data_IF_294813991333
#
_entry.id   IF_294813991333
#
_cell.length_a   1.000
_cell.length_b   1.000
_cell.length_c   1.000
_cell.angle_alpha   90.00
_cell.angle_beta   90.00
_cell.angle_gamma   90.00
#
_symmetry.space_group_name_H-M   'P 1'
#
loop_
_entity.id
_entity.type
_entity.pdbx_description
1 polymer ?
#
# COMPACT_ATOMS: atom_id res chain seq x y z
N UNK A 1 -24.67 23.13 13.32
CA UNK A 1 -25.54 22.66 12.85
C UNK A 1 -25.69 23.52 11.74
N UNK A 2 -26.25 24.22 10.94
CA UNK A 2 -26.39 25.72 9.88
C UNK A 2 -25.35 25.46 9.18
N UNK A 3 -24.00 25.31 9.69
CA UNK A 3 -22.68 25.53 9.22
C UNK A 3 -22.40 24.46 8.18
N UNK A 4 -22.56 23.03 9.21
CA UNK A 4 -22.25 21.78 8.79
C UNK A 4 -23.42 21.51 7.47
N UNK A 5 -24.13 22.11 8.00
CA UNK A 5 -25.45 21.50 6.83
C UNK A 5 -25.18 22.22 5.47
N UNK A 6 -24.40 23.42 5.33
CA UNK A 6 -24.07 24.01 4.48
C UNK A 6 -22.75 23.25 3.54
N UNK A 7 -21.93 22.78 4.50
CA UNK A 7 -20.60 21.79 4.45
C UNK A 7 -21.17 20.66 3.66
N UNK A 8 -22.24 20.09 4.02
CA UNK A 8 -22.81 19.22 3.15
C UNK A 8 -22.97 19.17 1.94
N UNK A 9 -24.26 20.20 1.60
CA UNK A 9 -24.50 20.77 0.75
C UNK A 9 -23.53 20.91 -0.35
N UNK A 10 -22.34 21.32 -0.03
CA UNK A 10 -21.25 22.06 -1.12
C UNK A 10 -20.51 20.95 -1.31
N UNK A 11 -20.37 20.27 -0.94
CA UNK A 11 -19.90 19.04 -0.99
C UNK A 11 -20.80 17.96 -1.99
N UNK A 12 -22.23 17.91 -1.66
CA UNK A 12 -23.06 17.48 -2.52
C UNK A 12 -22.98 17.79 -3.78
N UNK A 13 -22.83 19.08 -3.90
CA UNK A 13 -22.76 20.27 -5.23
C UNK A 13 -21.67 19.92 -5.72
N UNK A 14 -20.81 19.20 -5.49
CA UNK A 14 -19.51 19.07 -6.65
C UNK A 14 -19.03 17.66 -6.61
N UNK A 15 -20.11 16.45 -6.00
CA UNK A 15 -20.72 15.33 -6.59
C UNK A 15 -22.00 15.11 -7.94
N UNK A 16 -21.90 16.05 -8.56
CA UNK A 16 -22.80 15.97 -9.46
C UNK A 16 -22.27 14.77 -11.23
N UNK A 17 -22.91 13.35 -10.63
CA UNK A 17 -22.38 12.70 -11.87
C UNK A 17 -23.35 13.06 -12.65
N UNK A 18 -22.48 13.60 -13.90
CA UNK A 18 -23.06 13.61 -15.00
C UNK A 18 -23.11 12.19 -15.63
N UNK A 19 -24.44 12.07 -16.17
CA UNK A 19 -24.95 10.86 -16.81
C UNK A 19 -24.65 10.50 -17.94
N UNK A 20 -23.23 10.25 -18.45
CA UNK A 20 -23.13 10.33 -19.59
C UNK A 20 -23.35 8.66 -19.83
N UNK A 21 -23.90 7.93 -21.05
CA UNK A 21 -24.52 6.90 -21.19
C UNK A 21 -24.15 5.72 -20.65
N UNK A 22 -24.85 5.17 -19.57
CA UNK A 22 -24.53 4.31 -18.53
C UNK A 22 -24.11 2.75 -19.67
N UNK A 23 -22.90 2.97 -19.80
CA UNK A 23 -22.15 1.44 -19.25
C UNK A 23 -22.92 0.55 -18.64
N UNK A 24 -23.65 -0.53 -18.94
CA UNK A 24 -24.52 -1.58 -17.53
C UNK A 24 -22.91 -2.10 -16.71
N UNK A 25 -23.08 -1.57 -15.46
CA UNK A 25 -22.17 -1.50 -14.33
C UNK A 25 -22.37 -3.04 -13.52
N UNK A 26 -21.37 -4.32 -13.44
CA UNK A 26 -21.70 -5.36 -12.99
C UNK A 26 -20.75 -5.61 -11.61
N UNK A 27 -21.79 -5.63 -10.61
CA UNK A 27 -21.07 -5.82 -8.89
C UNK A 27 -21.29 -6.95 -8.25
N UNK A 28 -20.14 -7.39 -7.85
CA UNK A 28 -20.44 -9.14 -6.80
C UNK A 28 -19.85 -8.29 -5.91
N UNK A 29 -20.60 -8.63 -4.45
CA UNK A 29 -20.04 -8.77 -2.71
C UNK A 29 -19.53 -9.69 -3.16
N UNK A 30 -18.42 -10.66 -1.97
CA UNK A 30 -17.62 -11.37 -1.69
C UNK A 30 -17.76 -11.39 0.27
N UNK A 31 -17.90 -12.22 0.87
CA UNK A 31 -17.83 -12.78 2.03
C UNK A 31 -16.64 -14.13 2.37
N UNK A 32 -15.69 -14.20 2.76
CA UNK A 32 -14.29 -15.05 3.05
C UNK A 32 -13.97 -15.39 4.54
N UNK A 33 -14.41 -16.43 5.15
CA UNK A 33 -13.99 -16.92 6.47
C UNK A 33 -12.67 -17.08 6.09
N UNK A 34 -11.44 -16.58 7.14
CA UNK A 34 -9.87 -17.66 7.31
C UNK A 34 -9.38 -17.77 8.42
N UNK A 35 -8.75 -18.60 8.50
CA UNK A 35 -8.07 -19.15 9.53
C UNK A 35 -6.56 -19.06 9.24
N UNK A 36 -5.54 -19.21 10.09
CA UNK A 36 -4.07 -19.29 9.69
C UNK A 36 -3.19 -19.00 10.92
N UNK A 37 -1.98 -18.72 10.26
CA UNK A 37 -0.71 -18.30 11.48
C UNK A 37 0.03 -16.91 11.48
N UNK A 38 0.66 -16.52 12.10
CA UNK A 38 1.01 -15.01 12.01
C UNK A 38 2.69 -16.24 11.39
N UNK A 39 3.62 -15.70 10.40
CA UNK A 39 4.95 -15.90 9.79
C UNK A 39 5.94 -15.09 10.78
N UNK A 40 6.92 -15.79 11.06
CA UNK A 40 7.95 -15.59 11.84
C UNK A 40 9.04 -14.86 10.96
N UNK A 41 8.84 -13.43 11.00
CA UNK A 41 9.97 -12.64 9.93
C UNK A 41 10.65 -11.80 10.72
N UNK A 42 10.98 -12.16 11.96
CA UNK A 42 11.62 -10.78 12.92
C UNK A 42 11.28 -11.99 14.29
N UNK A 43 12.80 -12.44 14.86
CA UNK A 43 13.10 -12.84 16.23
C UNK A 43 12.02 -12.37 17.12
N UNK A 44 12.26 -11.33 17.19
CA UNK A 44 11.25 -10.18 18.42
C UNK A 44 9.76 -10.15 18.41
N UNK A 45 9.25 -10.79 17.55
CA UNK A 45 8.01 -10.70 17.66
C UNK A 45 7.48 -12.43 18.13
N UNK A 46 8.57 -13.34 18.42
CA UNK A 46 8.31 -14.61 18.79
C UNK A 46 7.50 -14.82 19.98
N UNK A 47 7.50 -14.20 21.25
CA UNK A 47 7.03 -14.30 21.80
C UNK A 47 5.28 -14.03 22.08
N UNK A 48 5.11 -13.16 20.80
CA UNK A 48 3.64 -12.94 20.67
C UNK A 48 2.94 -14.21 19.60
N UNK A 49 3.51 -15.04 18.67
CA UNK A 49 3.05 -15.74 17.96
C UNK A 49 2.66 -16.87 18.95
N UNK A 50 1.22 -16.93 19.84
CA UNK A 50 0.96 -17.85 20.73
C UNK A 50 -0.15 -18.52 20.29
N UNK A 51 -0.87 -17.53 19.18
CA UNK A 51 -2.34 -18.57 18.83
C UNK A 51 -2.40 -18.42 17.22
N UNK A 52 -3.22 -18.84 16.65
CA UNK A 52 -4.12 -18.66 15.36
C UNK A 52 -4.62 -17.55 14.99
N UNK A 53 -3.91 -16.43 14.11
CA UNK A 53 -5.32 -15.30 13.81
C UNK A 53 -6.29 -16.17 12.90
N UNK A 54 -7.84 -15.44 13.04
CA UNK A 54 -8.34 -15.54 12.79
C UNK A 54 -9.74 -14.39 12.07
N UNK A 55 -10.83 -14.52 11.16
CA UNK A 55 -11.37 -13.31 10.41
C UNK A 55 -12.31 -13.62 9.17
N UNK A 56 -12.49 -12.50 8.83
CA UNK A 56 -13.66 -12.48 7.80
C UNK A 56 -13.33 -11.47 6.47
N UNK A 57 -13.39 -11.68 5.51
CA UNK A 57 -12.70 -10.53 4.90
C UNK A 57 -14.66 -10.42 4.01
N UNK A 58 -14.43 -9.30 3.81
CA UNK A 58 -16.00 -9.07 2.59
C UNK A 58 -15.34 -7.78 2.09
N UNK A 59 -15.87 -8.39 0.95
CA UNK A 59 -15.73 -7.51 -0.67
C UNK A 59 -16.67 -6.95 -1.34
N UNK A 60 -16.56 -5.59 -1.99
CA UNK A 60 -17.59 -5.18 -2.94
C UNK A 60 -16.68 -4.94 -3.95
N UNK A 61 -17.32 -5.42 -5.06
CA UNK A 61 -16.54 -5.78 -6.59
C UNK A 61 -16.98 -4.94 -7.81
N UNK A 62 -16.45 -4.43 -8.74
CA UNK A 62 -17.00 -3.55 -9.89
C UNK A 62 -16.27 -4.45 -11.01
N UNK A 63 -17.15 -5.53 -11.53
CA UNK A 63 -16.63 -5.72 -13.05
C UNK A 63 -16.14 -5.29 -13.87
N UNK A 64 -14.98 -5.26 -14.64
CA UNK A 64 -14.47 -4.89 -15.74
C UNK A 64 -14.65 -5.55 -17.14
N UNK A 65 -15.11 -5.06 -17.99
CA UNK A 65 -15.07 -5.98 -19.40
C UNK A 65 -15.07 -5.17 -20.92
N UNK A 66 -14.05 -4.33 -20.33
CA UNK A 66 -13.13 -3.52 -21.82
C UNK A 66 -13.45 -2.29 -21.71
N UNK A 67 -14.30 -1.59 -21.41
CA UNK A 67 -15.43 -0.45 -21.30
C UNK A 67 -14.09 0.90 -21.34
N UNK A 68 -12.58 0.69 -21.03
CA UNK A 68 -11.66 1.40 -20.77
C UNK A 68 -10.29 1.08 -21.61
N UNK A 69 -9.48 1.63 -21.89
CA UNK A 69 -8.68 0.99 -22.65
C UNK A 69 -7.78 0.21 -21.68
N UNK A 70 -7.29 0.57 -20.20
CA UNK A 70 -6.45 -0.57 -19.41
C UNK A 70 -6.99 -2.04 -19.49
N UNK A 71 -8.81 -2.01 -19.33
CA UNK A 71 -8.70 -2.93 -18.77
C UNK A 71 -8.49 -4.01 -19.17
N UNK A 72 -8.67 -4.28 -20.72
CA UNK A 72 -8.17 -4.91 -21.66
C UNK A 72 -7.26 -5.73 -21.85
N UNK A 73 -6.14 -4.70 -21.37
CA UNK A 73 -4.78 -5.05 -21.74
C UNK A 73 -4.28 -5.68 -20.30
N UNK A 74 -4.59 -5.37 -19.04
CA UNK A 74 -4.40 -5.60 -18.32
C UNK A 74 -5.21 -7.51 -17.69
N UNK A 75 -5.71 -8.01 -18.46
CA UNK A 75 -7.03 -8.88 -18.33
C UNK A 75 -8.24 -8.86 -17.74
N UNK A 76 -8.68 -7.27 -17.25
CA UNK A 76 -9.93 -7.12 -17.39
C UNK A 76 -9.82 -7.51 -15.74
N UNK A 77 -9.26 -6.64 -14.82
CA UNK A 77 -8.99 -7.00 -13.85
C UNK A 77 -9.90 -5.78 -12.68
N UNK A 78 -10.64 -6.88 -11.76
CA UNK A 78 -11.69 -5.99 -10.78
C UNK A 78 -11.04 -5.32 -10.24
N UNK A 79 -12.07 -4.23 -9.74
CA UNK A 79 -11.74 -2.90 -9.11
C UNK A 79 -12.65 -3.04 -7.39
N UNK A 80 -12.07 -2.46 -6.70
CA UNK A 80 -13.60 -2.59 -5.55
C UNK A 80 -12.18 -2.18 -3.91
N UNK A 81 -13.49 -2.48 -2.97
CA UNK A 81 -12.77 -2.41 -1.45
C UNK A 81 -13.15 -3.84 -1.18
N UNK A 82 -11.95 -3.85 -0.19
CA UNK A 82 -12.59 -5.08 1.22
C UNK A 82 -12.38 -4.53 2.32
N UNK A 83 -13.13 -5.18 3.48
CA UNK A 83 -12.88 -5.14 4.69
C UNK A 83 -12.61 -6.25 5.42
N UNK A 84 -11.46 -5.82 6.09
CA UNK A 84 -11.20 -7.28 6.76
C UNK A 84 -11.26 -6.85 8.82
N UNK A 85 -12.21 -7.94 8.77
CA UNK A 85 -11.53 -7.68 10.89
C UNK A 85 -10.95 -9.49 10.58
N UNK A 86 -9.81 -8.99 11.45
CA UNK A 86 -9.17 -9.82 11.64
C UNK A 86 -9.05 -10.07 13.43
N UNK A 87 -8.92 -10.97 14.19
CA UNK A 87 -8.86 -11.48 15.74
C UNK A 87 -7.67 -12.18 15.62
N UNK A 88 -6.60 -11.61 16.74
CA UNK A 88 -5.40 -12.00 16.59
C UNK A 88 -5.43 -13.43 17.64
N UNK A 89 -6.09 -13.68 18.49
CA UNK A 89 -6.43 -14.51 19.27
C UNK A 89 -5.36 -14.45 20.52
N UNK A 90 -4.74 -12.76 20.19
CA UNK A 90 -3.44 -12.78 21.50
C UNK A 90 -3.73 -11.22 22.08
N UNK A 91 -3.91 -11.65 23.17
CA UNK A 91 -4.72 -10.11 23.88
C UNK A 91 -3.29 -8.65 23.52
N UNK A 92 -2.33 -9.01 23.94
CA UNK A 92 -1.20 -8.61 23.15
C UNK A 92 -1.52 -7.66 21.93
N UNK A 93 -1.90 -8.38 21.11
CA UNK A 93 -1.66 -7.96 19.18
C UNK A 93 -3.10 -7.58 19.22
N UNK A 94 -4.61 -8.14 19.67
CA UNK A 94 -5.78 -7.47 19.93
C UNK A 94 -6.57 -7.75 18.50
N UNK A 95 -7.34 -6.92 18.36
CA UNK A 95 -7.98 -7.52 16.63
C UNK A 95 -7.50 -6.29 15.94
N UNK A 96 -7.69 -6.10 14.52
CA UNK A 96 -7.69 -5.60 13.64
C UNK A 96 -8.46 -5.27 12.82
N UNK A 97 -8.93 -4.02 12.09
CA UNK A 97 -10.04 -3.30 11.32
C UNK A 97 -9.63 -2.85 10.55
N UNK A 98 -9.94 -3.68 9.24
CA UNK A 98 -9.19 -2.93 7.84
C UNK A 98 -9.63 -2.47 6.90
N UNK A 99 -9.47 -1.51 6.54
CA UNK A 99 -10.18 -0.93 5.07
C UNK A 99 -9.23 -0.50 3.69
N UNK A 100 -9.44 -1.42 2.68
CA UNK A 100 -8.99 -1.71 1.63
C UNK A 100 -9.71 -1.16 0.36
N UNK A 101 -8.80 -0.93 -0.89
CA UNK A 101 -9.02 -0.84 -1.99
C UNK A 101 -7.95 -1.68 -2.87
N UNK A 102 -8.63 -2.61 -3.52
CA UNK A 102 -8.49 -3.87 -4.12
C UNK A 102 -8.06 -4.15 -5.74
N UNK A 103 -7.32 -4.31 -6.60
CA UNK A 103 -7.99 -5.10 -7.76
C UNK A 103 -7.31 -6.54 -7.53
N UNK A 104 -8.76 -7.07 -8.45
CA UNK A 104 -8.76 -9.04 -8.72
C UNK A 104 -8.03 -8.84 -9.99
N UNK A 105 -6.72 -9.20 -10.32
CA UNK A 105 -6.38 -10.28 -11.22
C UNK A 105 -6.78 -11.67 -11.46
N UNK A 106 -7.14 -12.32 -13.01
CA UNK A 106 -7.70 -12.95 -13.37
C UNK A 106 -6.67 -14.26 -14.34
N UNK A 107 -6.42 -15.16 -14.24
CA UNK A 107 -5.78 -16.58 -14.71
C UNK A 107 -6.41 -17.42 -15.14
N UNK A 108 -6.19 -18.75 -16.07
CA UNK A 108 -6.78 -20.00 -16.09
C UNK A 108 -8.26 -19.57 -16.56
N UNK A 109 -8.20 -18.66 -17.19
CA UNK A 109 -9.88 -18.61 -17.73
C UNK A 109 -10.88 -18.03 -16.63
N UNK A 110 -10.48 -16.86 -15.96
CA UNK A 110 -10.43 -16.62 -14.80
C UNK A 110 -11.30 -17.28 -13.38
N UNK A 111 -10.99 -18.77 -13.68
CA UNK A 111 -10.61 -19.55 -12.62
C UNK A 111 -9.84 -19.10 -11.35
N UNK A 112 -8.48 -18.56 -11.51
CA UNK A 112 -7.93 -18.45 -10.38
C UNK A 112 -7.46 -16.92 -10.51
N UNK A 113 -8.50 -16.43 -9.09
CA UNK A 113 -7.98 -14.88 -8.86
C UNK A 113 -6.58 -14.41 -7.83
N UNK A 114 -6.01 -13.71 -8.30
CA UNK A 114 -4.93 -12.63 -7.46
C UNK A 114 -5.94 -11.73 -6.75
N UNK A 115 -6.35 -11.14 -5.60
CA UNK A 115 -6.73 -10.18 -4.93
C UNK A 115 -5.29 -9.27 -4.44
N UNK A 116 -4.96 -8.11 -5.04
CA UNK A 116 -4.06 -7.38 -4.23
C UNK A 116 -5.13 -6.10 -3.41
N UNK A 117 -4.71 -5.68 -2.18
CA UNK A 117 -5.15 -4.83 -1.68
C UNK A 117 -4.15 -4.04 -0.70
N UNK A 118 -4.58 -2.60 -0.71
CA UNK A 118 -3.74 -1.71 0.13
C UNK A 118 -4.61 -1.06 1.03
N UNK A 119 -4.52 -0.86 2.05
CA UNK A 119 -5.41 0.00 3.15
C UNK A 119 -4.80 0.34 3.86
N UNK A 120 -5.65 0.68 5.37
CA UNK A 120 -5.60 1.25 6.30
C UNK A 120 -6.27 0.51 7.46
N UNK A 121 -5.44 -0.09 8.60
CA UNK A 121 -6.16 -0.55 9.52
C UNK A 121 -6.15 -0.18 11.20
N UNK A 122 -7.60 -0.86 11.71
CA UNK A 122 -7.53 0.10 13.14
C UNK A 122 -7.14 -0.83 14.17
N UNK A 123 -5.89 -1.06 14.61
CA UNK A 123 -5.70 -1.74 15.70
C UNK A 123 -5.78 -1.95 17.54
N UNK A 124 -6.84 -2.58 17.81
CA UNK A 124 -7.45 -2.40 19.40
C UNK A 124 -6.39 -2.54 20.73
N UNK A 125 -5.34 -2.52 20.30
CA UNK A 125 -4.29 -2.93 21.58
C UNK A 125 -3.08 -2.59 21.09
N UNK A 126 -2.57 -1.26 20.97
CA UNK A 126 -1.08 -1.13 20.35
C UNK A 126 -0.57 -1.12 21.58
N UNK A 127 1.18 -0.59 21.48
CA UNK A 127 1.87 -0.73 21.95
C UNK A 127 1.70 0.58 23.29
N UNK A 128 1.73 -0.04 24.55
CA UNK A 128 1.65 1.65 26.19
C UNK A 128 2.67 0.51 26.59
N UNK A 129 3.61 1.98 27.54
CA UNK A 129 4.18 1.75 28.43
C UNK A 129 4.09 0.71 29.41
N UNK A 130 2.57 1.02 30.08
CA UNK A 130 2.24 1.10 31.34
C UNK A 130 0.86 -0.57 30.81
N UNK A 131 0.47 -0.07 29.84
CA UNK A 131 -0.34 -1.42 30.24
C UNK A 131 -0.61 -2.58 28.71
N UNK A 132 0.58 -2.26 27.84
CA UNK A 132 0.70 -3.28 27.09
C UNK A 132 2.56 -3.19 26.55
N UNK A 133 3.01 -2.87 27.48
CA UNK A 133 4.73 -2.86 26.76
C UNK A 133 5.40 -4.17 26.07
N UNK A 134 4.65 -5.33 25.98
CA UNK A 134 4.94 -6.53 24.85
C UNK A 134 4.38 -6.26 23.82
N UNK A 135 3.80 -5.73 23.45
CA UNK A 135 3.39 -5.17 21.82
C UNK A 135 4.19 -4.24 21.54
N UNK A 136 5.62 -5.21 21.02
CA UNK A 136 6.85 -4.80 19.97
C UNK A 136 5.96 -4.80 18.48
N UNK A 137 5.01 -4.82 17.86
CA UNK A 137 4.75 -5.46 16.66
C UNK A 137 3.70 -4.10 16.06
N UNK A 138 3.07 -3.05 16.80
CA UNK A 138 2.27 -1.90 16.49
C UNK A 138 2.43 -0.50 17.83
N UNK A 139 3.05 0.08 17.59
CA UNK A 139 2.91 1.42 18.00
C UNK A 139 1.98 2.09 18.03
N UNK A 140 1.29 1.89 17.19
CA UNK A 140 -0.18 2.71 17.22
C UNK A 140 -1.55 2.14 16.63
N UNK A 141 -2.31 2.46 16.93
CA UNK A 141 -3.87 2.39 16.69
C UNK A 141 -4.22 2.15 15.10
N UNK A 142 -3.51 3.45 14.41
CA UNK A 142 -3.63 3.40 12.85
C UNK A 142 -2.34 2.77 12.06
N UNK A 143 -3.02 1.83 10.94
CA UNK A 143 -1.82 0.88 10.96
C UNK A 143 -2.10 0.82 9.25
N UNK A 144 -1.04 1.18 8.10
CA UNK A 144 -1.19 0.93 6.88
C UNK A 144 -0.96 -0.85 7.07
N UNK A 145 -2.05 -1.66 6.05
CA UNK A 145 -2.30 -2.75 5.51
C UNK A 145 -1.53 -2.90 4.59
N UNK A 146 -1.54 -4.30 3.87
CA UNK A 146 -1.54 -5.13 2.22
C UNK A 146 -2.39 -6.19 2.56
N UNK A 147 -3.20 -6.67 1.71
CA UNK A 147 -3.54 -7.71 1.78
C UNK A 147 -3.51 -8.59 0.30
N UNK A 148 -2.57 -9.70 0.20
CA UNK A 148 -3.20 -10.54 -0.99
C UNK A 148 -3.68 -11.67 -0.77
N UNK A 149 -4.27 -12.12 -1.78
CA UNK A 149 -5.30 -13.71 -1.86
C UNK A 149 -4.76 -14.24 -3.31
N UNK A 150 -4.95 -15.59 -2.63
CA UNK A 150 -4.69 -16.76 -4.08
C UNK A 150 -5.84 -17.30 -4.37
N UNK A 151 -6.71 -17.27 -4.78
CA UNK A 151 -7.38 -18.58 -4.84
C UNK A 151 -8.43 -18.42 -6.12
N UNK A 152 -8.40 -19.88 -5.78
CA UNK A 152 -9.76 -20.91 -6.68
C UNK A 152 -11.15 -20.19 -6.80
N UNK A 153 -11.20 -19.46 -8.12
CA UNK A 153 -12.59 -18.80 -8.21
C UNK A 153 -13.75 -19.05 -9.12
N UNK A 154 -14.95 -19.42 -8.35
CA UNK A 154 -15.98 -20.07 -9.29
C UNK A 154 -17.02 -19.22 -9.18
N UNK A 155 -17.59 -18.42 -9.84
CA UNK A 155 -18.88 -17.61 -9.96
C UNK A 155 -20.02 -18.13 -10.50
N UNK A 156 -21.41 -18.35 -10.01
CA UNK A 156 -22.44 -18.53 -10.82
C UNK A 156 -22.65 -19.64 -10.62
N UNK A 157 -22.33 -20.66 -9.59
CA UNK A 157 -23.22 -21.80 -9.75
C UNK A 157 -24.23 -21.77 -9.79
N UNK A 158 -25.07 -21.30 -9.18
CA UNK A 158 -26.38 -21.34 -8.69
C UNK A 158 -26.96 -19.52 -8.14
N UNK A 159 -27.78 -19.13 -9.44
CA UNK A 159 -28.89 -17.89 -9.28
C UNK A 159 -27.54 -16.81 -8.60
N UNK A 160 -27.26 -16.47 -9.60
CA UNK A 160 -25.55 -15.86 -9.00
C UNK A 160 -24.46 -15.74 -7.80
N UNK A 161 -24.57 -16.99 -7.44
CA UNK A 161 -24.02 -17.82 -6.11
C UNK A 161 -23.10 -18.17 -6.60
N UNK A 162 -21.95 -18.33 -5.85
CA UNK A 162 -20.87 -19.09 -6.42
C UNK A 162 -19.48 -19.08 -5.21
N UNK A 163 -18.09 -19.74 -4.92
CA UNK A 163 -17.41 -19.93 -4.05
C UNK A 163 -16.11 -19.49 -4.42
N UNK A 164 -15.07 -19.17 -3.71
CA UNK A 164 -13.65 -18.74 -3.84
C UNK A 164 -13.22 -19.27 -2.61
N UNK A 165 -11.77 -20.53 -2.49
CA UNK A 165 -11.46 -21.02 -1.91
C UNK A 165 -9.67 -21.00 -2.11
N UNK A 166 -8.81 -20.51 -1.36
CA UNK A 166 -7.62 -19.96 -1.16
C UNK A 166 -6.83 -19.61 0.24
N UNK A 167 -5.56 -19.17 0.33
CA UNK A 167 -4.52 -18.49 0.79
C UNK A 167 -4.72 -16.90 0.86
N UNK A 168 -5.13 -16.52 1.95
CA UNK A 168 -4.23 -15.51 1.98
C UNK A 168 -3.25 -14.97 2.79
N UNK A 169 -3.04 -13.80 2.52
CA UNK A 169 -1.63 -12.91 3.44
C UNK A 169 -1.79 -11.64 3.90
N UNK A 170 -2.11 -11.12 4.57
CA UNK A 170 -2.23 -10.09 5.36
C UNK A 170 -1.10 -9.37 6.46
N UNK A 171 -0.78 -8.30 5.74
CA UNK A 171 0.54 -7.37 6.69
C UNK A 171 -0.33 -6.80 7.23
N UNK A 172 0.24 -6.06 8.73
CA UNK A 172 -0.15 -4.99 9.52
C UNK A 172 1.04 -4.49 9.85
N UNK A 173 1.26 -2.69 9.84
CA UNK A 173 2.43 -2.63 10.49
C UNK A 173 1.97 -0.79 10.22
N UNK A 174 2.87 -0.19 11.23
CA UNK A 174 2.61 2.11 10.87
C UNK A 174 3.82 1.81 10.13
N UNK A 175 4.66 1.82 9.14
CA UNK A 175 5.59 2.62 8.11
C UNK A 175 6.47 2.89 9.24
N UNK A 176 6.83 2.72 10.68
CA UNK A 176 7.66 3.61 11.09
C UNK A 176 7.10 5.15 11.44
N UNK A 177 5.87 5.06 11.37
CA UNK A 177 4.92 6.42 11.80
C UNK A 177 5.54 6.37 13.80
N UNK A 178 5.25 5.32 14.28
CA UNK A 178 5.86 5.66 15.59
C UNK A 178 6.28 4.25 16.15
N UNK A 179 7.83 4.48 16.99
CA UNK A 179 8.06 3.06 17.70
C UNK A 179 7.27 2.72 18.68
N UNK A 180 7.12 1.24 18.97
CA UNK A 180 7.67 -0.05 18.10
C UNK A 180 7.19 -0.18 16.97
N UNK A 181 7.95 -0.79 16.13
CA UNK A 181 7.10 -1.43 14.69
C UNK A 181 7.56 -2.71 13.89
N UNK A 182 7.60 -3.66 15.03
CA UNK A 182 8.03 -5.29 14.28
C UNK A 182 7.28 -5.26 13.02
N UNK A 183 5.87 -5.05 13.01
CA UNK A 183 4.75 -5.55 12.21
C UNK A 183 4.10 -7.04 12.81
N UNK A 184 3.69 -7.28 11.79
CA UNK A 184 2.75 -8.74 11.78
C UNK A 184 2.51 -9.06 10.02
N UNK A 185 2.72 -10.40 9.89
CA UNK A 185 2.06 -11.22 8.98
C UNK A 185 1.21 -12.50 8.78
N UNK A 186 0.25 -12.50 8.75
CA UNK A 186 -0.66 -13.42 8.51
C UNK A 186 -0.66 -14.06 7.34
N UNK A 187 -0.69 -15.32 7.52
CA UNK A 187 -0.63 -16.71 6.44
C UNK A 187 -1.99 -17.39 6.37
N UNK A 188 -2.84 -17.37 5.95
CA UNK A 188 -4.00 -17.95 6.21
C UNK A 188 -4.85 -19.00 5.28
N UNK A 189 -5.66 -19.80 5.39
CA UNK A 189 -6.11 -20.40 4.14
C UNK A 189 -7.93 -19.94 4.67
N UNK A 190 -8.52 -20.14 3.46
CA UNK A 190 -9.75 -19.17 3.13
C UNK A 190 -10.64 -19.56 2.66
N UNK A 191 -12.14 -19.47 2.68
CA UNK A 191 -13.04 -20.14 1.65
C UNK A 191 -14.23 -18.96 1.90
N UNK A 192 -14.88 -18.81 1.08
CA UNK A 192 -15.88 -17.95 1.08
C UNK A 192 -16.99 -17.85 -0.37
N UNK A 193 -17.92 -17.26 -0.25
CA UNK A 193 -18.95 -17.14 -1.43
C UNK A 193 -18.57 -15.84 -2.13
N UNK A 194 -19.16 -15.90 -3.15
CA UNK A 194 -20.09 -15.15 -3.90
C UNK A 194 -21.15 -14.55 -4.14
N UNK A 195 -22.09 -13.36 -4.75
CA UNK A 195 -22.60 -13.00 -5.08
C UNK A 195 -23.09 -11.94 -5.73
N UNK A 196 -22.75 -12.05 -7.35
CA UNK A 196 -23.35 -11.39 -8.69
C UNK A 196 -25.11 -10.86 -8.44
N UNK A 197 -25.12 -9.39 -8.18
CA UNK A 197 -26.32 -8.53 -7.72
C UNK A 197 -26.56 -8.71 -8.87
N UNK A 198 -26.39 -8.76 -10.34
CA UNK A 198 -27.37 -9.13 -11.44
C UNK A 198 -27.82 -10.73 -12.13
N UNK A 199 -27.47 -11.21 -10.60
CA UNK A 199 -28.49 -12.56 -10.90
C UNK A 199 -28.10 -13.44 -11.72
N UNK A 200 -26.43 -13.03 -12.24
CA UNK A 200 -25.82 -13.78 -12.88
C UNK A 200 -25.61 -13.58 -14.50
N UNK A 201 -26.29 -13.03 -14.79
CA UNK A 201 -26.01 -12.31 -16.24
C UNK A 201 -24.83 -12.05 -17.15
N UNK A 202 -24.72 -12.51 -18.03
CA UNK A 202 -23.45 -12.91 -18.93
C UNK A 202 -23.56 -11.15 -19.41
N UNK A 203 -21.88 -10.80 -19.41
CA UNK A 203 -21.39 -9.64 -20.18
C UNK A 203 -20.53 -10.22 -21.27
N UNK A 204 -20.56 -9.90 -22.09
CA UNK A 204 -19.38 -10.18 -22.97
C UNK A 204 -18.28 -9.34 -22.59
N UNK A 205 -16.74 -9.93 -22.96
CA UNK A 205 -15.27 -9.25 -22.79
C UNK A 205 -15.54 -8.37 -24.08
N UNK A 206 -15.43 -6.84 -23.90
CA UNK A 206 -14.89 -6.27 -25.72
C UNK A 206 -13.44 -6.66 -26.40
N UNK A 207 -13.21 -6.63 -27.21
CA UNK A 207 -11.78 -7.08 -27.91
C UNK A 207 -11.42 -5.81 -27.67
N UNK A 208 -9.94 -6.35 -27.46
CA UNK A 208 -9.18 -5.29 -26.97
C UNK A 208 -8.93 -4.44 -28.46
N UNK A 209 -8.70 -3.38 -27.94
CA UNK A 209 -9.04 -2.37 -29.29
C UNK A 209 -7.59 -1.74 -29.87
N UNK A 210 -6.81 -2.19 -30.85
CA UNK A 210 -5.29 -1.59 -31.48
C UNK A 210 -4.84 -0.67 -30.54
N UNK A 211 -4.28 -0.53 -29.45
CA UNK A 211 -3.74 0.52 -29.06
C UNK A 211 -2.35 1.18 -30.16
N UNK A 212 -2.10 2.45 -29.69
CA UNK A 212 -1.58 3.09 -30.49
C UNK A 212 0.03 2.94 -30.08
N UNK A 213 1.22 3.24 -30.90
CA UNK A 213 2.22 3.33 -29.48
C UNK A 213 2.71 4.32 -28.98
N UNK A 214 2.35 4.33 -28.17
CA UNK A 214 3.29 5.79 -27.17
C UNK A 214 4.33 6.05 -27.62
N UNK A 215 4.78 6.64 -28.55
CA UNK A 215 6.37 7.79 -28.27
C UNK A 215 6.23 9.18 -27.59
N UNK A 216 7.10 8.72 -26.45
CA UNK A 216 7.15 9.95 -25.51
C UNK A 216 8.75 10.17 -25.77
N UNK A 217 8.77 11.74 -25.29
CA UNK A 217 10.65 11.84 -25.59
C UNK A 217 10.64 12.06 -23.87
N UNK A 218 11.85 11.59 -23.43
CA UNK A 218 12.41 11.68 -22.55
C UNK A 218 11.16 12.74 -21.29
N UNK A 219 10.60 12.68 -20.38
CA UNK A 219 10.51 13.28 -19.48
C UNK A 219 11.30 13.95 -18.26
N UNK A 220 11.20 15.05 -17.46
CA UNK A 220 11.79 15.44 -16.13
C UNK A 220 10.73 15.64 -15.59
N UNK A 221 11.12 15.02 -14.65
CA UNK A 221 10.07 14.92 -13.05
C UNK A 221 11.07 15.79 -11.67
N UNK A 222 9.96 16.37 -11.28
CA UNK A 222 10.65 17.58 -9.89
C UNK A 222 9.55 16.73 -9.07
N UNK A 223 9.90 16.11 -7.97
CA UNK A 223 8.87 16.07 -6.92
C UNK A 223 9.11 16.39 -5.15
N UNK A 224 8.34 16.61 -4.53
CA UNK A 224 8.92 17.27 -3.02
C UNK A 224 7.90 16.29 -2.27
N UNK A 225 8.86 15.30 -1.88
CA UNK A 225 7.95 14.37 -0.86
C UNK A 225 8.27 14.43 0.67
N UNK A 226 7.22 14.62 1.41
CA UNK A 226 7.61 14.58 3.10
C UNK A 226 6.37 13.52 3.89
N UNK A 227 6.64 13.52 5.23
CA UNK A 227 5.94 12.95 6.11
C UNK A 227 6.50 13.17 7.56
N UNK A 228 6.25 12.11 7.99
CA UNK A 228 6.13 12.01 9.95
C UNK A 228 6.64 10.65 10.00
N UNK A 229 8.38 10.34 10.81
CA UNK A 229 8.48 9.12 11.06
C UNK A 229 9.14 9.19 12.46
N UNK A 230 9.49 7.79 13.07
CA UNK A 230 10.25 7.83 14.38
C UNK A 230 11.23 7.10 13.71
N UNK A 231 12.80 6.82 14.44
CA UNK A 231 13.59 5.74 14.82
C UNK A 231 13.19 4.57 15.61
N UNK A 232 13.73 3.51 15.30
CA UNK A 232 13.37 2.36 15.36
C UNK A 232 13.33 2.25 17.81
N UNK A 233 14.14 3.73 18.28
CA UNK A 233 14.26 3.38 19.58
C UNK A 233 12.68 4.23 20.42
N UNK A 234 11.78 3.38 21.10
CA UNK A 234 10.81 4.33 21.63
C UNK A 234 10.65 4.82 22.25
N UNK A 235 9.86 5.68 22.11
CA UNK A 235 9.71 7.18 22.44
C UNK A 235 11.16 8.35 22.35
N UNK A 236 11.60 7.90 21.21
CA UNK A 236 12.80 8.75 20.56
C UNK A 236 11.88 9.93 20.02
N UNK A 237 10.55 9.98 19.43
CA UNK A 237 9.86 11.21 19.16
C UNK A 237 9.52 11.00 17.42
N UNK A 238 8.31 11.63 17.25
CA UNK A 238 7.93 11.88 15.71
C UNK A 238 8.25 13.12 15.42
N UNK A 239 9.29 12.70 13.95
CA UNK A 239 9.87 13.74 13.08
C UNK A 239 9.42 13.63 12.17
N UNK A 240 8.95 15.15 11.44
CA UNK A 240 8.79 15.71 10.08
C UNK A 240 10.24 15.46 9.33
N UNK A 241 9.78 14.67 7.56
CA UNK A 241 11.24 14.86 6.59
C UNK A 241 10.92 15.24 5.00
N UNK A 242 11.56 15.72 4.60
CA UNK A 242 11.10 16.14 3.44
C UNK A 242 12.29 15.41 2.46
N UNK A 243 12.02 15.13 1.01
CA UNK A 243 12.45 14.47 0.07
C UNK A 243 12.67 15.40 -1.09
N UNK A 244 13.41 15.70 -1.86
CA UNK A 244 13.94 16.45 -3.09
C UNK A 244 13.92 15.35 -4.12
N UNK A 245 13.31 15.01 -4.83
CA UNK A 245 13.03 13.98 -5.93
C UNK A 245 13.54 14.81 -7.45
N UNK A 246 14.74 14.33 -8.32
CA UNK A 246 14.72 15.08 -9.61
C UNK A 246 14.93 13.56 -11.04
N UNK A 247 14.07 13.59 -11.35
CA UNK A 247 14.41 12.29 -12.31
C UNK A 247 13.99 12.65 -13.89
N UNK A 248 14.50 11.49 -14.98
CA UNK A 248 14.04 11.57 -16.09
C UNK A 248 13.34 10.14 -16.02
N UNK A 249 12.28 10.68 -16.39
CA UNK A 249 11.17 9.22 -16.81
C UNK A 249 11.05 8.48 -18.83
N UNK A 250 11.23 7.70 -19.09
CA UNK A 250 11.51 7.36 -20.54
C UNK A 250 10.34 6.16 -20.92
N UNK A 251 8.82 6.21 -21.43
CA UNK A 251 7.89 5.65 -21.39
C UNK A 251 8.21 4.59 -22.87
N UNK A 252 8.31 3.58 -22.47
CA UNK A 252 8.72 2.36 -23.35
C UNK A 252 7.13 2.07 -23.86
N UNK A 253 6.22 1.83 -23.78
CA UNK A 253 5.06 2.07 -23.66
C UNK A 253 3.75 2.19 -23.36
N UNK A 254 2.75 1.68 -23.66
CA UNK A 254 1.54 2.05 -22.67
C UNK A 254 1.22 1.80 -21.22
N UNK A 255 1.80 0.68 -20.96
CA UNK A 255 2.01 -0.01 -19.39
C UNK A 255 3.49 0.85 -18.37
N UNK A 256 4.20 0.89 -19.62
CA UNK A 256 5.69 0.94 -18.78
C UNK A 256 6.44 2.26 -18.97
N UNK A 257 7.45 2.76 -18.04
CA UNK A 257 8.28 3.94 -18.10
C UNK A 257 9.19 3.43 -17.13
N UNK A 258 10.60 3.39 -17.54
CA UNK A 258 12.14 3.21 -16.88
C UNK A 258 11.92 4.82 -16.62
N UNK A 259 12.53 4.83 -15.63
CA UNK A 259 13.37 6.29 -14.06
C UNK A 259 14.50 6.05 -13.67
N UNK A 260 15.30 6.93 -14.12
CA UNK A 260 16.67 7.52 -13.69
C UNK A 260 16.63 8.60 -12.80
N UNK A 261 17.23 9.07 -11.72
CA UNK A 261 17.02 10.22 -11.14
C UNK A 261 18.06 10.23 -9.76
N UNK A 262 18.18 11.20 -8.99
CA UNK A 262 18.56 11.81 -7.75
C UNK A 262 17.54 11.86 -6.31
N UNK A 263 18.05 11.66 -5.77
CA UNK A 263 16.96 12.08 -4.06
C UNK A 263 18.14 12.63 -3.45
N UNK A 264 17.38 13.71 -2.75
CA UNK A 264 18.26 14.22 -1.38
C UNK A 264 17.24 14.33 -0.22
N UNK A 265 17.55 13.17 0.51
CA UNK A 265 16.84 13.03 1.83
C UNK A 265 17.13 14.03 3.29
N UNK A 266 16.38 14.41 3.93
CA UNK A 266 16.22 15.15 5.27
C UNK A 266 15.27 14.58 6.37
N UNK A 267 15.91 13.52 6.33
CA UNK A 267 14.82 12.90 7.55
C UNK A 267 15.30 12.93 9.02
N UNK A 268 14.10 13.63 9.47
CA UNK A 268 15.08 14.26 10.66
C UNK A 268 15.29 13.32 12.01
N UNK A 269 14.15 12.45 11.69
CA UNK A 269 14.39 11.64 13.48
C UNK A 269 16.02 10.90 13.41
N UNK A 270 16.96 11.45 12.13
CA UNK A 270 18.44 10.60 12.40
C UNK A 270 18.91 11.81 12.93
N UNK A 271 18.54 13.29 13.54
CA UNK A 271 19.07 13.73 14.55
C UNK A 271 19.03 13.20 15.87
N UNK A 272 18.07 12.89 16.24
CA UNK A 272 17.77 12.20 17.75
C UNK A 272 18.46 11.05 17.73
N UNK A 273 18.20 9.60 16.37
CA UNK A 273 19.13 8.88 16.67
C UNK A 273 20.67 8.71 16.87
N UNK A 274 21.38 9.87 16.08
CA UNK A 274 22.49 10.20 16.01
C UNK A 274 23.16 10.20 17.44
N UNK A 275 22.36 11.39 18.32
CA UNK A 275 22.89 11.93 19.43
C UNK A 275 22.30 11.07 20.31
N UNK A 276 21.35 10.29 20.23
CA UNK A 276 21.05 9.01 21.41
C UNK A 276 22.56 8.01 21.43
N UNK A 277 23.21 7.62 19.96
CA UNK A 277 23.78 6.96 19.85
C UNK A 277 24.98 7.40 20.42
N UNK A 278 25.52 8.86 20.33
CA UNK A 278 26.82 8.79 20.39
C UNK A 278 26.80 9.67 21.91
N UNK A 279 25.86 9.65 22.83
CA UNK A 279 25.86 9.69 23.81
C UNK A 279 25.88 8.59 24.48
N UNK A 280 24.94 7.59 24.30
CA UNK A 280 24.10 6.56 25.44
C UNK A 280 25.66 5.08 24.85
N UNK A 281 26.07 5.06 23.74
CA UNK A 281 26.54 3.89 23.32
C UNK A 281 28.05 4.25 22.60
N UNK A 282 28.81 4.74 23.65
CA UNK A 282 30.32 4.86 23.00
C UNK A 282 31.12 3.52 21.59
N UNK A 283 30.69 2.71 21.91
CA UNK A 283 31.35 1.77 21.43
C UNK A 283 30.97 1.44 20.37
N UNK A 284 29.91 2.23 19.94
CA UNK A 284 29.69 2.62 18.30
C UNK A 284 30.24 3.28 17.13
N UNK A 285 31.15 4.06 17.91
CA UNK A 285 31.90 5.38 17.45
C UNK A 285 31.36 6.65 16.84
N UNK A 286 30.19 6.79 16.84
CA UNK A 286 29.20 7.94 16.39
C UNK A 286 29.90 9.40 16.75
N UNK A 287 30.11 10.16 15.69
CA UNK A 287 30.48 11.79 16.52
C UNK A 287 29.00 12.27 16.63
N UNK A 288 28.82 13.10 17.31
CA UNK A 288 27.39 13.86 17.42
C UNK A 288 27.22 15.19 16.78
N UNK A 289 27.99 15.04 15.60
CA UNK A 289 27.80 16.33 14.48
C UNK A 289 27.66 15.57 13.32
N UNK A 290 27.61 14.01 13.38
CA UNK A 290 27.50 13.53 12.33
C UNK A 290 26.62 14.39 11.13
N UNK A 291 26.56 14.25 10.11
CA UNK A 291 25.21 14.76 8.78
C UNK A 291 24.22 13.83 9.04
N UNK A 292 23.15 14.09 9.10
CA UNK A 292 21.89 13.43 9.15
C UNK A 292 21.22 12.92 7.61
N UNK A 293 21.59 13.77 6.40
CA UNK A 293 21.54 14.20 5.34
C UNK A 293 21.77 12.81 4.31
N UNK A 294 21.39 11.99 3.60
CA UNK A 294 21.60 11.46 2.67
C UNK A 294 21.60 12.01 0.99
N UNK A 295 22.28 11.81 0.40
CA UNK A 295 22.25 11.87 -1.27
C UNK A 295 21.87 10.48 -1.87
N UNK A 296 21.02 10.13 -2.98
CA UNK A 296 20.82 8.87 -3.52
C UNK A 296 20.66 8.88 -4.58
N UNK A 297 20.94 7.57 -5.77
CA UNK A 297 20.94 7.76 -6.80
C UNK A 297 20.01 6.69 -7.32
N UNK A 298 18.84 6.80 -8.12
CA UNK A 298 17.94 5.32 -8.44
C UNK A 298 17.68 5.29 -9.56
N UNK A 299 17.09 3.52 -9.73
CA UNK A 299 16.51 3.71 -11.48
C UNK A 299 15.43 2.83 -10.96
N UNK A 300 14.51 2.62 -11.65
CA UNK A 300 12.67 2.89 -11.26
C UNK A 300 12.36 2.14 -12.33
N UNK A 301 11.14 2.27 -12.58
CA UNK A 301 9.86 1.29 -12.93
C UNK A 301 8.75 1.84 -13.15
N UNK A 302 7.87 2.18 -13.64
CA UNK A 302 6.27 3.34 -13.40
C UNK A 302 5.12 2.05 -14.42
N UNK A 303 4.54 1.22 -14.12
CA UNK A 303 3.59 0.85 -14.16
C UNK A 303 1.86 1.66 -14.15
N UNK A 304 1.92 1.45 -15.56
CA UNK A 304 0.76 2.62 -15.86
C UNK A 304 -0.57 1.31 -15.62
N UNK A 305 -1.53 2.26 -14.62
CA UNK A 305 -3.00 1.58 -14.66
C UNK A 305 -4.03 2.38 -14.99
N UNK A 306 -4.79 2.61 -15.73
CA UNK A 306 -5.06 4.07 -15.65
C UNK A 306 -5.04 5.46 -15.53
N UNK A 307 -5.47 6.20 -14.98
CA UNK A 307 -4.94 7.88 -13.78
C UNK A 307 -4.00 7.19 -13.08
N UNK A 308 -3.87 6.35 -12.73
CA UNK A 308 -2.93 5.68 -11.36
C UNK A 308 -1.44 4.97 -12.15
N UNK A 309 -0.62 5.01 -11.51
CA UNK A 309 0.43 3.77 -11.78
C UNK A 309 0.84 3.59 -10.46
N UNK A 310 1.71 1.92 -10.45
CA UNK A 310 2.29 1.62 -9.36
C UNK A 310 3.99 1.82 -10.00
N UNK A 311 5.08 2.20 -9.11
CA UNK A 311 6.16 3.26 -9.02
C UNK A 311 7.05 2.14 -8.02
N UNK A 312 7.99 1.76 -8.54
CA UNK A 312 8.85 0.82 -7.99
C UNK A 312 10.30 1.25 -8.41
N UNK A 313 11.14 1.51 -7.03
CA UNK A 313 12.26 1.86 -7.46
C UNK A 313 13.13 1.26 -6.55
N UNK A 314 14.62 1.38 -6.99
CA UNK A 314 16.07 0.90 -6.22
C UNK A 314 17.17 1.75 -6.57
N UNK A 315 17.63 1.95 -5.14
CA UNK A 315 18.44 3.54 -5.18
C UNK A 315 19.77 2.83 -4.77
N UNK A 316 20.54 3.67 -4.20
CA UNK A 316 22.09 3.49 -3.48
C UNK A 316 22.30 4.87 -3.17
N UNK A 317 22.65 5.22 -1.83
CA UNK A 317 23.41 6.60 -1.23
C UNK A 317 24.78 6.31 -1.87
N UNK A 318 24.98 7.83 -2.54
CA UNK A 318 26.19 8.40 -3.07
C UNK A 318 27.01 9.03 -1.94
N UNK A 319 26.07 9.51 -1.17
CA UNK A 319 25.80 11.06 0.94
C UNK A 319 25.49 9.74 1.70
N UNK A 320 26.16 8.92 2.55
CA UNK A 320 25.66 8.61 3.35
C UNK A 320 26.93 8.45 4.83
N UNK A 321 26.61 9.36 5.23
CA UNK A 321 27.62 10.20 6.60
C UNK A 321 27.62 9.17 7.87
N UNK A 322 26.01 9.02 8.45
CA UNK A 322 25.48 7.72 9.27
C UNK A 322 25.11 6.80 8.93
N UNK A 323 25.44 5.18 9.39
CA UNK A 323 25.09 4.14 9.22
C UNK A 323 23.59 3.99 9.68
N UNK A 324 22.64 3.97 8.87
CA UNK A 324 21.53 3.67 9.24
C UNK A 324 20.62 2.76 8.29
N UNK A 325 20.27 1.54 8.50
CA UNK A 325 20.10 0.63 7.90
C UNK A 325 20.43 -0.11 6.30
N UNK A 326 21.38 0.40 6.00
CA UNK A 326 22.21 -0.08 4.30
C UNK A 326 22.05 1.25 3.70
N UNK A 327 22.87 1.02 2.64
CA UNK A 327 23.36 1.38 1.72
C UNK A 327 22.40 2.17 -0.01
N UNK A 328 21.68 0.58 0.25
CA UNK A 328 20.81 0.55 -0.91
C UNK A 328 19.33 0.54 0.28
N UNK A 329 18.30 1.32 -0.61
CA UNK A 329 17.17 1.45 -0.51
C UNK A 329 15.71 1.45 -1.49
N UNK A 330 14.80 0.98 -1.24
CA UNK A 330 13.84 0.57 -2.00
C UNK A 330 12.77 1.30 -1.80
N UNK A 331 11.92 1.95 -3.04
CA UNK A 331 10.57 2.75 -3.12
C UNK A 331 9.68 2.00 -3.67
N UNK A 332 8.58 1.56 -3.15
CA UNK A 332 7.28 1.07 -3.93
C UNK A 332 6.27 2.13 -3.67
N UNK A 333 5.50 2.21 -4.37
CA UNK A 333 3.78 3.06 -4.04
C UNK A 333 2.75 3.06 -5.22
N UNK A 334 2.25 4.24 -5.27
CA UNK A 334 1.24 4.24 -5.77
C UNK A 334 1.18 6.11 -6.31
N UNK A 335 0.93 6.37 -7.71
CA UNK A 335 0.78 7.81 -8.07
C UNK A 335 -0.28 8.05 -8.66
N UNK A 336 -0.97 9.07 -8.90
CA UNK A 336 -1.97 9.43 -9.50
C UNK A 336 -1.64 10.56 -10.73
N UNK A 337 -1.90 10.78 -12.11
CA UNK A 337 -1.85 11.68 -12.72
C UNK A 337 -3.18 12.84 -12.28
N UNK A 338 -3.03 14.02 -12.66
CA UNK A 338 -3.91 15.10 -12.42
C UNK A 338 -3.60 16.10 -13.79
N UNK A 339 -4.14 15.50 -14.35
CA UNK A 339 -3.73 16.16 -16.29
C UNK A 339 -2.71 15.28 -15.75
N UNK A 340 -1.60 16.33 -17.52
CA UNK A 340 -0.68 15.85 -18.36
C UNK A 340 0.64 15.94 -17.31
N UNK A 341 0.81 16.63 -16.50
CA UNK A 341 1.87 17.81 -15.63
C UNK A 341 2.17 17.40 -14.56
N UNK A 342 0.62 17.58 -13.74
CA UNK A 342 0.57 17.11 -12.36
C UNK A 342 0.57 15.81 -11.84
N UNK A 343 1.17 15.01 -10.72
CA UNK A 343 0.93 13.94 -10.26
C UNK A 343 0.97 14.36 -8.52
N UNK A 344 -0.25 13.39 -7.67
CA UNK A 344 0.63 13.14 -6.59
C UNK A 344 0.71 11.72 -6.11
N UNK A 345 1.43 11.12 -5.33
CA UNK A 345 2.08 10.52 -4.83
C UNK A 345 1.84 9.62 -3.65
N UNK A 346 1.29 8.18 -2.96
CA UNK A 346 2.11 7.68 -1.95
C UNK A 346 2.96 6.83 -1.93
N UNK A 347 3.98 6.53 -1.46
CA UNK A 347 5.12 5.81 -1.34
C UNK A 347 5.64 5.19 0.00
N UNK A 348 5.97 3.64 -0.13
CA UNK A 348 6.58 3.11 1.00
C UNK A 348 8.57 3.47 0.76
N UNK A 349 9.23 3.87 1.39
CA UNK A 349 10.83 4.22 0.89
C UNK A 349 11.27 2.72 2.08
N UNK A 350 11.72 2.08 2.18
CA UNK A 350 12.29 0.71 2.92
C UNK A 350 13.79 0.51 2.14
N UNK A 351 14.43 -0.20 3.47
CA UNK A 351 16.05 -0.60 3.14
C UNK A 351 15.81 -2.16 3.48
N UNK A 352 15.23 -3.27 2.13
CA UNK A 352 15.29 -4.41 1.83
C UNK A 352 13.90 -4.51 2.71
N UNK A 353 13.85 -5.41 3.41
CA UNK A 353 12.41 -5.32 4.18
C UNK A 353 11.93 -4.46 5.21
N UNK A 354 12.89 -3.39 5.81
CA UNK A 354 12.68 -2.32 6.89
C UNK A 354 12.26 -1.37 5.87
N UNK A 355 10.93 -0.72 7.01
CA UNK A 355 10.69 0.59 6.26
C UNK A 355 10.49 1.78 6.81
N UNK A 356 11.35 2.43 6.14
CA UNK A 356 11.69 3.57 6.68
C UNK A 356 10.48 4.54 7.25
N UNK A 357 9.65 5.13 5.98
CA UNK A 357 8.76 6.22 6.18
C UNK A 357 7.28 5.76 5.04
N UNK A 358 6.60 5.97 5.20
CA UNK A 358 5.35 6.26 4.45
C UNK A 358 5.47 8.16 3.72
N UNK A 359 5.93 8.48 2.27
CA UNK A 359 6.23 9.54 1.92
C UNK A 359 4.89 10.12 1.35
N UNK A 360 4.36 11.05 1.81
CA UNK A 360 3.56 11.87 0.69
C UNK A 360 4.17 12.92 -0.50
N UNK A 361 3.93 12.50 -1.54
CA UNK A 361 4.53 13.78 -2.48
C UNK A 361 3.49 14.23 -3.74
N UNK A 362 4.01 15.41 -3.92
CA UNK A 362 3.60 16.41 -4.97
C UNK A 362 4.69 16.14 -5.98
N UNK A 363 4.22 16.33 -7.48
CA UNK A 363 5.34 16.20 -8.29
C UNK A 363 4.76 16.69 -9.81
N UNK A 364 5.72 17.59 -10.35
CA UNK A 364 5.62 18.43 -11.87
C UNK A 364 6.03 16.76 -12.84
N UNK A 365 5.79 16.50 -14.09
CA UNK A 365 6.38 16.08 -14.87
C UNK A 365 6.70 16.97 -16.44
N UNK A 366 7.33 17.33 -16.70
CA UNK A 366 7.93 18.23 -18.09
C UNK A 366 8.28 17.54 -19.29
#
# INVERSE_FOLDING_TARGET
MRHLLFLVIVFCGYFGFSQKGETSKKYVLDASQFYGSILLHNPDISHLITAHPGGIILGFNRKRFGHEDWEASLGYPDTGFSFVYQDMNNPTLGKNFGLYAHYNFYFLRRNLQFRIGQGVAYNTNPYDKAENFRNNAYGSHLLSSTMVMFNYHKENLLAGLGFKAGISLIHYSNANFKAPNTSTNTMALNFGLTYDLDGGETFEFQEPRPQEKIVEPIRYNFVLRGGVNESDVINSGQYGFWILSAYADKRLGNKSALQLGTDVFFSNFLKELIRFQSTSFPEMDVAPDTDFKRVGVFVGHELFINKMSVVAQLGYYVYYPFDFEGQVYNRVGLKRYFGDKLFGAVTLKSHGAKAEAVEFGIGIRL
#
